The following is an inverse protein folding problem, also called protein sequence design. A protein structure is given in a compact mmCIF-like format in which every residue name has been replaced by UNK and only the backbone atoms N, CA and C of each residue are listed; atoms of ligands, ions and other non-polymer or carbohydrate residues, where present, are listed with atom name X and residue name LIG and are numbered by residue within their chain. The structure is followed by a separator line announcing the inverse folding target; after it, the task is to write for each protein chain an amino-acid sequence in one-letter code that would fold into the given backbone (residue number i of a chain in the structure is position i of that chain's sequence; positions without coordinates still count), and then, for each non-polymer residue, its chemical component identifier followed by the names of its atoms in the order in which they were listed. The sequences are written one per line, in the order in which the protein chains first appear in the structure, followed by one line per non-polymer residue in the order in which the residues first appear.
data_IF_686609379893
#
_entry.id   IF_686609379893
#
_cell.length_a   1.000
_cell.length_b   1.000
_cell.length_c   1.000
_cell.angle_alpha   90.00
_cell.angle_beta   90.00
_cell.angle_gamma   90.00
#
_symmetry.space_group_name_H-M   'P 1'
#
loop_
_entity.id
_entity.type
_entity.pdbx_description
1 polymer ?
#
# COMPACT_ATOMS: atom_id res chain seq x y z
N UNK A 1 22.23 3.39 -36.44
CA UNK A 1 22.29 3.53 -34.65
C UNK A 1 20.96 2.28 -34.02
N UNK A 2 21.44 1.49 -32.90
CA UNK A 2 20.14 0.49 -32.83
C UNK A 2 19.00 1.63 -32.06
N UNK A 3 18.01 1.27 -31.90
CA UNK A 3 16.93 2.46 -31.86
C UNK A 3 16.97 1.30 -29.87
N UNK A 4 16.37 2.08 -28.74
CA UNK A 4 16.66 1.60 -27.64
C UNK A 4 15.39 0.84 -27.23
N UNK A 5 15.79 -0.36 -26.94
CA UNK A 5 14.21 -1.55 -26.34
C UNK A 5 13.39 -0.64 -26.25
N UNK A 6 12.23 -0.63 -26.17
CA UNK A 6 11.28 -0.16 -25.58
C UNK A 6 11.14 -1.13 -24.45
N UNK A 7 11.20 -0.34 -23.37
CA UNK A 7 10.68 -0.73 -21.85
C UNK A 7 9.35 -1.57 -22.45
N UNK A 8 9.39 -2.70 -21.97
CA UNK A 8 7.58 -3.09 -21.88
C UNK A 8 6.93 -2.49 -20.98
N UNK A 9 5.57 -2.63 -21.29
CA UNK A 9 4.51 -1.58 -20.81
C UNK A 9 4.37 -2.60 -19.36
N UNK A 10 4.33 -1.89 -18.11
CA UNK A 10 4.08 -2.48 -16.86
C UNK A 10 2.83 -3.01 -17.10
N UNK A 11 2.46 -3.99 -16.52
CA UNK A 11 1.60 -5.34 -16.81
C UNK A 11 0.97 -5.30 -15.50
N UNK A 12 -0.05 -5.90 -14.52
CA UNK A 12 -0.35 -6.28 -13.83
C UNK A 12 0.13 -7.69 -13.48
N UNK A 13 0.96 -8.29 -14.47
CA UNK A 13 1.44 -9.99 -14.64
C UNK A 13 2.75 -9.44 -13.42
N UNK A 14 3.26 -7.95 -13.77
CA UNK A 14 4.49 -7.52 -13.33
C UNK A 14 4.55 -7.90 -11.76
N UNK A 15 3.23 -7.33 -10.94
CA UNK A 15 3.12 -7.85 -9.96
C UNK A 15 3.66 -9.23 -9.04
N UNK A 16 3.89 -10.17 -9.94
CA UNK A 16 4.22 -11.39 -9.15
C UNK A 16 5.54 -11.90 -9.73
N UNK A 17 6.14 -10.88 -10.33
CA UNK A 17 7.78 -10.91 -10.07
C UNK A 17 8.49 -10.19 -9.08
N UNK A 18 7.85 -9.47 -7.87
CA UNK A 18 7.78 -8.82 -7.12
C UNK A 18 8.22 -9.77 -5.91
N UNK A 19 9.62 -9.39 -5.00
CA UNK A 19 10.35 -10.52 -3.93
C UNK A 19 8.62 -10.82 -2.83
N UNK A 20 8.67 -11.60 -2.37
CA UNK A 20 7.87 -11.93 -1.27
C UNK A 20 7.56 -10.46 -0.31
N UNK A 21 9.14 -10.29 0.11
CA UNK A 21 9.24 -9.64 1.13
C UNK A 21 9.24 -7.92 1.33
N UNK A 22 8.59 -7.76 -0.18
CA UNK A 22 8.45 -6.55 -0.44
C UNK A 22 7.19 -6.06 -1.24
N UNK A 23 6.78 -4.72 -1.33
CA UNK A 23 5.14 -4.48 -1.81
C UNK A 23 5.60 -3.65 -3.42
N UNK A 24 4.78 -4.31 -4.61
CA UNK A 24 4.87 -3.71 -5.90
C UNK A 24 3.73 -3.38 -6.09
N UNK A 25 3.46 -1.64 -6.60
CA UNK A 25 2.65 -1.22 -6.83
C UNK A 25 2.79 -0.30 -8.31
N UNK A 26 1.44 -0.72 -8.98
CA UNK A 26 1.64 -0.28 -10.36
C UNK A 26 0.93 1.11 -10.62
N UNK A 27 1.45 2.35 -10.69
CA UNK A 27 1.70 4.07 -10.28
C UNK A 27 1.47 4.49 -11.63
N UNK A 28 0.42 4.55 -12.47
CA UNK A 28 0.60 5.55 -14.06
C UNK A 28 1.54 4.34 -14.57
N UNK A 29 1.46 3.31 -14.68
CA UNK A 29 1.73 2.46 -15.67
C UNK A 29 3.45 2.13 -15.69
N UNK A 30 3.89 2.41 -14.31
CA UNK A 30 5.02 2.06 -13.81
C UNK A 30 5.06 0.77 -12.63
N UNK A 31 6.06 0.31 -12.56
CA UNK A 31 6.06 -0.54 -11.21
C UNK A 31 6.96 0.08 -9.98
N UNK A 32 6.64 0.60 -9.10
CA UNK A 32 7.16 0.85 -7.94
C UNK A 32 6.93 -0.20 -7.12
N UNK A 33 8.32 -0.69 -6.84
CA UNK A 33 8.80 -1.80 -5.37
C UNK A 33 9.29 -1.38 -4.19
N UNK A 34 8.55 -0.91 -3.33
CA UNK A 34 9.31 -0.68 -2.02
C UNK A 34 9.39 -1.39 -0.86
N UNK A 35 9.89 -2.34 -0.12
CA UNK A 35 10.45 -2.67 1.13
C UNK A 35 9.13 -2.63 2.26
N UNK A 36 8.80 -3.56 2.66
CA UNK A 36 7.77 -4.08 3.89
C UNK A 36 7.75 -2.84 5.04
N UNK A 37 7.06 -1.84 5.42
CA UNK A 37 6.73 -0.47 6.30
C UNK A 37 7.51 -1.11 7.03
N UNK A 38 8.23 -0.49 8.01
CA UNK A 38 8.88 -0.64 9.48
C UNK A 38 8.03 -0.64 10.51
N UNK A 39 8.73 -1.11 11.81
CA UNK A 39 7.03 -1.48 12.76
C UNK A 39 6.69 -0.18 13.15
N UNK A 40 7.29 0.92 13.29
CA UNK A 40 7.05 1.99 13.75
C UNK A 40 6.58 3.15 12.46
N UNK A 41 6.44 2.77 11.30
CA UNK A 41 5.53 3.29 10.11
C UNK A 41 4.00 2.79 10.69
N UNK A 42 4.40 1.41 10.53
CA UNK A 42 2.47 0.83 11.09
C UNK A 42 2.34 0.99 12.98
N UNK A 43 3.15 1.21 13.15
CA UNK A 43 2.22 1.75 14.84
C UNK A 43 1.69 3.31 14.29
N UNK A 44 2.31 4.30 13.69
CA UNK A 44 2.04 5.55 13.23
C UNK A 44 0.71 5.65 12.31
N UNK A 45 0.90 4.61 11.34
CA UNK A 45 -0.03 4.27 10.35
C UNK A 45 -1.62 3.95 11.34
N UNK A 46 -1.41 2.84 12.27
CA UNK A 46 -2.45 2.07 12.95
C UNK A 46 -3.35 2.98 14.08
N UNK A 47 -2.31 4.24 14.51
CA UNK A 47 -2.75 4.75 15.31
C UNK A 47 -3.38 6.13 14.74
N UNK A 48 -3.07 6.73 13.48
CA UNK A 48 -3.86 7.36 12.89
C UNK A 48 -5.20 6.82 12.58
N UNK A 49 -5.11 5.37 11.89
CA UNK A 49 -6.69 4.60 11.60
C UNK A 49 -7.44 4.86 12.96
N UNK A 50 -6.96 4.39 14.22
CA UNK A 50 -8.23 4.40 15.10
C UNK A 50 -8.47 6.07 15.60
N UNK A 51 -7.93 6.79 15.19
CA UNK A 51 -7.74 8.29 15.98
C UNK A 51 -9.02 9.01 14.63
N UNK A 52 -9.15 8.30 13.09
CA UNK A 52 -9.92 8.63 12.13
C UNK A 52 -11.10 7.74 12.40
N UNK A 53 -11.10 6.42 12.42
CA UNK A 53 -11.91 5.37 12.36
C UNK A 53 -12.57 5.10 13.88
N UNK A 54 -12.53 5.80 14.83
CA UNK A 54 -13.19 5.63 15.82
C UNK A 54 -14.34 6.26 15.97
N UNK A 55 -14.79 7.93 15.14
CA UNK A 55 -15.69 8.25 15.11
C UNK A 55 -16.92 7.26 14.46
N UNK A 56 -16.32 6.39 13.64
CA UNK A 56 -17.47 5.76 12.35
C UNK A 56 -16.76 4.04 12.38
N UNK A 57 -16.59 3.75 14.16
CA UNK A 57 -16.37 2.50 14.56
C UNK A 57 -18.26 2.14 14.88
N UNK A 58 -18.65 1.06 14.39
CA UNK A 58 -19.53 0.53 15.09
C UNK A 58 -19.86 0.48 16.83
N UNK A 59 -18.66 0.77 17.22
CA UNK A 59 -19.00 0.67 18.90
C UNK A 59 -19.33 2.53 19.37
N UNK A 60 -18.77 3.37 18.41
CA UNK A 60 -18.65 5.26 18.71
C UNK A 60 -20.55 5.05 18.30
N UNK A 61 -21.03 4.66 17.55
CA UNK A 61 -22.47 4.51 17.38
C UNK A 61 -23.39 4.18 17.95
N UNK A 62 -23.19 3.40 19.62
CA UNK A 62 -23.83 3.09 20.41
C UNK A 62 -23.83 4.09 21.32
N UNK A 63 -25.08 4.42 21.80
CA UNK A 63 -25.36 5.11 23.06
C UNK A 63 -25.00 5.04 24.52
N UNK A 64 -24.31 3.64 24.58
CA UNK A 64 -24.87 2.73 25.72
C UNK A 64 -23.11 2.15 26.81
N UNK A 65 -21.88 2.63 25.83
CA UNK A 65 -20.78 2.66 25.70
C UNK A 65 -20.00 3.86 25.81
N UNK A 66 -20.02 4.46 26.93
CA UNK A 66 -18.82 5.92 27.16
C UNK A 66 -19.16 5.70 28.72
#
# INVERSE_FOLDING_TARGET
MPEPAKKKATTYDNLYDVPENMIGEVINGELIVTPRPSQNHVYTASTLGIRIGSPYSAKAADPGVG
#
